data_IF_558840181521
#
_entry.id   IF_558840181521
#
_cell.length_a   1.000
_cell.length_b   1.000
_cell.length_c   1.000
_cell.angle_alpha   90.00
_cell.angle_beta   90.00
_cell.angle_gamma   90.00
#
_symmetry.space_group_name_H-M   'P 1'
#
loop_
_entity.id
_entity.type
_entity.pdbx_description
1 polymer ?
#
# COMPACT_ATOMS: atom_id res chain seq x y z
N UNK A 1 56.82 6.33 49.19
CA UNK A 1 58.46 6.02 49.05
C UNK A 1 58.69 5.49 47.51
N UNK A 2 59.43 5.87 46.69
CA UNK A 2 60.18 4.70 45.26
C UNK A 2 59.55 3.42 45.45
N UNK A 3 58.82 2.86 44.02
CA UNK A 3 59.01 2.77 42.79
C UNK A 3 59.59 1.98 42.58
N UNK A 4 59.52 0.83 41.21
CA UNK A 4 60.12 0.16 40.14
C UNK A 4 60.43 -1.12 40.49
N UNK A 5 60.16 -2.54 39.73
CA UNK A 5 60.02 -2.21 38.29
C UNK A 5 60.61 -3.84 38.04
N UNK A 6 59.79 -4.01 36.83
CA UNK A 6 60.20 -5.60 36.22
C UNK A 6 60.26 -7.22 36.85
N UNK A 7 59.25 -7.85 35.63
CA UNK A 7 59.43 -8.70 34.83
C UNK A 7 60.42 -9.79 35.04
N UNK A 8 59.95 -11.10 34.92
CA UNK A 8 60.39 -12.18 33.90
C UNK A 8 59.47 -13.38 33.82
N UNK A 9 58.20 -13.79 32.81
CA UNK A 9 57.71 -15.22 32.89
C UNK A 9 59.22 -16.37 32.26
N UNK A 10 58.98 -18.02 32.71
CA UNK A 10 58.27 -18.42 31.56
C UNK A 10 57.92 -19.82 32.97
N UNK A 11 57.11 -20.45 32.08
CA UNK A 11 55.91 -20.92 31.42
C UNK A 11 55.53 -22.64 31.98
N UNK A 12 54.51 -22.78 31.84
CA UNK A 12 53.85 -23.85 31.28
C UNK A 12 52.25 -24.21 30.74
N UNK A 13 52.32 -25.23 29.81
CA UNK A 13 51.30 -24.95 29.01
C UNK A 13 49.81 -25.61 29.53
N UNK A 14 48.84 -24.82 28.72
CA UNK A 14 47.25 -25.46 28.52
C UNK A 14 46.68 -25.22 27.35
N UNK A 15 46.67 -26.40 26.86
CA UNK A 15 46.06 -26.50 25.18
C UNK A 15 44.08 -26.36 25.52
N UNK A 16 44.23 -25.01 25.08
CA UNK A 16 42.40 -24.97 25.04
C UNK A 16 42.34 -24.64 23.67
N UNK A 17 41.21 -25.74 23.10
CA UNK A 17 40.87 -26.06 22.16
C UNK A 17 39.71 -25.14 21.67
N UNK A 18 39.90 -23.64 21.02
CA UNK A 18 38.86 -22.95 20.52
C UNK A 18 37.91 -23.67 19.26
N UNK A 19 36.66 -24.08 20.08
CA UNK A 19 35.98 -24.70 19.04
C UNK A 19 35.16 -23.28 18.59
N UNK A 20 35.54 -22.64 17.64
CA UNK A 20 35.09 -21.71 16.58
C UNK A 20 33.40 -22.08 16.87
N UNK A 21 32.43 -21.91 17.28
CA UNK A 21 31.17 -22.02 17.15
C UNK A 21 30.32 -20.92 16.31
N UNK A 22 30.80 -21.29 14.57
CA UNK A 22 29.99 -20.37 13.12
C UNK A 22 28.78 -20.60 14.03
N UNK A 23 28.06 -19.49 14.75
CA UNK A 23 26.66 -19.82 14.65
C UNK A 23 26.28 -19.09 13.53
N UNK A 24 25.23 -19.25 12.55
CA UNK A 24 25.12 -18.26 11.81
C UNK A 24 24.41 -17.12 12.22
N UNK A 25 24.81 -16.21 11.84
CA UNK A 25 24.00 -14.84 12.13
C UNK A 25 23.02 -15.19 10.81
N UNK A 26 21.73 -15.43 11.48
CA UNK A 26 20.38 -15.08 10.57
C UNK A 26 20.38 -13.83 10.72
N UNK A 27 20.85 -13.58 9.23
CA UNK A 27 20.10 -12.00 8.75
C UNK A 27 19.09 -12.32 8.97
N UNK A 28 18.52 -10.69 9.91
CA UNK A 28 16.82 -10.64 9.80
C UNK A 28 15.86 -10.87 8.52
N UNK A 29 15.46 -11.83 8.56
CA UNK A 29 14.45 -11.91 7.01
C UNK A 29 13.95 -10.31 6.69
N UNK A 30 14.34 -9.51 5.76
CA UNK A 30 13.83 -8.55 4.97
C UNK A 30 12.31 -8.95 4.60
N UNK A 31 11.52 -7.79 5.43
CA UNK A 31 10.19 -8.07 5.57
C UNK A 31 9.40 -7.11 4.77
N UNK A 32 8.06 -7.12 4.00
CA UNK A 32 7.44 -6.47 3.29
C UNK A 32 5.98 -5.95 4.27
N UNK A 33 5.62 -4.74 4.74
CA UNK A 33 4.31 -4.42 4.95
C UNK A 33 3.42 -5.30 3.90
N UNK A 34 2.10 -5.97 4.11
CA UNK A 34 0.76 -5.86 2.84
C UNK A 34 -0.27 -6.11 4.16
N UNK A 35 -1.51 -5.45 3.58
CA UNK A 35 -2.51 -5.16 4.15
C UNK A 35 -3.27 -6.66 4.02
N UNK A 36 -3.91 -7.29 4.87
CA UNK A 36 -5.10 -8.59 4.32
C UNK A 36 -5.95 -8.05 4.12
N UNK A 37 -6.41 -8.57 3.06
CA UNK A 37 -7.91 -8.09 2.91
C UNK A 37 -8.50 -9.38 3.61
N UNK A 38 -9.53 -9.17 4.77
CA UNK A 38 -10.32 -10.38 5.26
C UNK A 38 -12.01 -9.31 5.26
N UNK A 39 -12.17 -8.27 5.35
CA UNK A 39 -13.73 -7.71 5.55
C UNK A 39 -13.27 -6.13 4.43
N UNK A 40 -14.09 -5.13 5.27
CA UNK A 40 -13.95 -3.85 4.45
C UNK A 40 -12.31 -3.37 4.58
N UNK A 41 -12.18 -2.45 3.78
CA UNK A 41 -10.88 -2.52 3.27
C UNK A 41 -10.47 -1.50 4.62
N UNK A 42 -9.34 -1.44 5.22
CA UNK A 42 -9.01 0.06 6.24
C UNK A 42 -9.99 -0.12 7.03
N UNK A 43 -9.55 -1.20 7.85
CA UNK A 43 -10.75 -1.47 9.27
C UNK A 43 -9.86 -1.15 10.35
N UNK A 44 -7.96 -1.54 10.55
CA UNK A 44 -7.45 -1.58 11.94
C UNK A 44 -5.78 -1.98 10.96
N UNK A 45 -5.12 -1.01 11.82
CA UNK A 45 -3.56 -1.11 11.32
C UNK A 45 -3.04 -2.98 11.85
N UNK A 46 -4.25 -3.55 12.66
CA UNK A 46 -3.64 -4.75 12.99
C UNK A 46 -3.84 -6.01 11.73
N UNK A 47 -4.22 -5.33 10.53
CA UNK A 47 -4.86 -6.34 9.55
C UNK A 47 -3.51 -5.99 8.84
N UNK A 48 -1.96 -5.67 8.98
CA UNK A 48 -1.08 -5.67 8.60
C UNK A 48 -0.15 -6.85 8.99
N UNK A 49 0.05 -7.51 7.48
CA UNK A 49 1.49 -8.70 8.23
C UNK A 49 2.40 -8.24 6.97
N UNK A 50 3.54 -8.48 8.21
CA UNK A 50 5.19 -8.46 7.49
C UNK A 50 5.21 -9.95 6.51
N UNK A 51 5.59 -10.24 5.80
CA UNK A 51 5.82 -10.85 4.76
C UNK A 51 7.20 -10.98 4.33
N UNK A 52 7.98 -11.90 3.82
CA UNK A 52 9.08 -12.10 3.04
C UNK A 52 9.09 -11.18 2.23
N UNK A 53 9.61 -10.27 1.89
CA UNK A 53 9.90 -9.38 0.73
C UNK A 53 10.64 -10.47 -0.49
N UNK A 54 11.04 -11.24 -0.52
CA UNK A 54 11.69 -11.95 -1.60
C UNK A 54 10.72 -12.42 -2.17
N UNK A 55 9.37 -13.58 -1.44
CA UNK A 55 8.22 -13.62 -1.78
C UNK A 55 7.29 -12.61 -2.70
N UNK A 56 7.12 -11.63 -1.99
CA UNK A 56 6.40 -10.13 -2.34
C UNK A 56 7.57 -10.09 -4.02
N UNK A 57 8.74 -9.71 -4.05
CA UNK A 57 9.58 -10.20 -5.20
C UNK A 57 9.36 -10.50 -6.41
N UNK A 58 9.30 -12.18 -6.02
CA UNK A 58 8.89 -13.10 -6.84
C UNK A 58 7.63 -12.94 -7.29
N UNK A 59 6.50 -13.29 -6.47
CA UNK A 59 5.30 -12.73 -6.71
C UNK A 59 4.86 -11.74 -7.66
N UNK A 60 5.55 -10.67 -7.78
CA UNK A 60 5.48 -9.30 -8.85
C UNK A 60 6.89 -9.59 -10.23
N UNK A 61 7.45 -10.58 -10.34
CA UNK A 61 7.85 -10.83 -11.70
C UNK A 61 7.35 -11.03 -12.72
N UNK A 62 6.20 -10.99 -12.92
CA UNK A 62 5.88 -11.39 -13.87
C UNK A 62 4.08 -11.48 -13.37
N UNK A 63 3.56 -10.07 -13.17
CA UNK A 63 2.35 -9.29 -12.90
C UNK A 63 1.44 -9.92 -13.89
N UNK A 64 -0.26 -10.26 -13.55
CA UNK A 64 -1.06 -10.57 -14.57
C UNK A 64 -1.50 -9.22 -15.13
N UNK A 65 -1.36 -8.34 -14.32
CA UNK A 65 -1.74 -6.90 -15.18
C UNK A 65 -1.23 -6.06 -14.36
N UNK A 66 -0.70 -4.51 -15.40
CA UNK A 66 -0.24 -3.94 -14.51
C UNK A 66 -0.75 -2.41 -15.72
N UNK A 67 -1.58 -1.53 -14.73
CA UNK A 67 -1.76 -0.47 -15.38
C UNK A 67 -1.29 0.83 -14.88
N UNK A 68 -1.43 1.68 -15.29
CA UNK A 68 -1.18 3.31 -14.68
C UNK A 68 -2.14 4.36 -14.92
N UNK A 69 -1.55 5.56 -14.56
CA UNK A 69 -2.54 6.67 -14.40
C UNK A 69 -1.69 7.77 -14.24
N UNK A 70 -2.47 8.90 -14.90
CA UNK A 70 -1.33 10.45 -14.83
C UNK A 70 -1.79 10.77 -13.31
N UNK A 71 -1.05 11.89 -12.33
CA UNK A 71 -1.90 12.40 -11.33
C UNK A 71 -1.41 13.86 -11.89
N UNK A 72 -2.14 14.76 -11.67
CA UNK A 72 -1.60 16.03 -12.06
C UNK A 72 -0.86 16.51 -11.03
N UNK A 73 0.37 17.27 -10.83
CA UNK A 73 1.25 17.61 -9.61
C UNK A 73 2.38 18.47 -9.92
N UNK A 74 3.39 19.22 -9.12
CA UNK A 74 3.75 19.91 -9.12
C UNK A 74 5.56 19.79 -9.14
N UNK A 75 6.34 20.70 -9.71
CA UNK A 75 7.75 20.93 -9.10
C UNK A 75 8.36 21.06 -7.60
N UNK A 76 8.41 19.75 -6.61
CA UNK A 76 8.84 19.98 -5.41
C UNK A 76 9.87 20.39 -5.29
N UNK A 77 10.70 20.58 -6.25
CA UNK A 77 12.31 20.83 -6.27
C UNK A 77 12.10 22.88 -6.26
N UNK A 78 10.89 23.25 -6.40
CA UNK A 78 11.19 24.71 -6.34
C UNK A 78 10.47 24.69 -4.68
N UNK A 79 10.58 25.73 -4.16
CA UNK A 79 9.43 26.41 -2.92
C UNK A 79 8.19 26.34 -3.22
N UNK A 80 7.10 25.82 -2.50
CA UNK A 80 5.60 25.68 -2.39
C UNK A 80 5.20 26.92 -2.50
N UNK A 81 4.43 27.51 -3.66
CA UNK A 81 3.71 26.26 -4.17
C UNK A 81 4.42 25.43 -5.17
N UNK A 82 5.05 26.07 -5.96
CA UNK A 82 6.24 25.48 -7.04
C UNK A 82 5.00 25.79 -7.88
N UNK A 83 5.74 25.06 -9.69
CA UNK A 83 5.36 25.67 -11.03
C UNK A 83 4.48 24.17 -11.28
N UNK A 84 3.28 24.00 -12.00
CA UNK A 84 2.43 22.76 -11.90
C UNK A 84 3.82 21.79 -12.81
N UNK A 85 3.56 20.47 -13.02
CA UNK A 85 4.86 19.52 -13.55
C UNK A 85 3.60 18.38 -13.61
N UNK A 86 3.81 17.77 -15.21
CA UNK A 86 3.35 16.83 -15.71
C UNK A 86 4.44 15.44 -15.48
N UNK A 87 4.06 14.35 -15.56
CA UNK A 87 4.69 13.37 -15.24
C UNK A 87 4.83 12.74 -14.08
N UNK A 88 4.13 12.89 -13.42
CA UNK A 88 3.79 12.25 -11.88
C UNK A 88 2.45 10.94 -12.53
N UNK A 89 3.36 9.85 -11.97
CA UNK A 89 1.87 8.35 -12.21
C UNK A 89 2.04 7.66 -10.81
N UNK A 90 0.62 7.16 -11.04
CA UNK A 90 0.92 6.02 -10.35
C UNK A 90 0.53 4.80 -10.87
N UNK A 91 0.98 3.45 -10.61
CA UNK A 91 0.70 2.43 -11.14
C UNK A 91 0.10 1.14 -10.09
N UNK A 92 -0.36 0.73 -11.05
CA UNK A 92 -1.08 -0.71 -9.94
C UNK A 92 -0.36 -2.30 -11.08
N UNK A 93 -0.36 -3.01 -9.91
CA UNK A 93 0.76 -4.57 -10.29
C UNK A 93 -0.71 -5.35 -9.39
N UNK A 94 -1.08 -6.05 -10.24
CA UNK A 94 -1.88 -7.53 -9.59
C UNK A 94 -0.84 -8.55 -10.00
N UNK A 95 -0.16 -8.83 -8.79
CA UNK A 95 0.73 -10.13 -8.77
C UNK A 95 0.16 -11.73 -9.19
N UNK A 96 0.94 -12.18 -9.41
CA UNK A 96 0.20 -14.14 -9.02
C UNK A 96 0.02 -14.17 -7.94
N UNK A 97 -0.44 -15.27 -7.44
CA UNK A 97 -1.05 -15.73 -6.44
C UNK A 97 0.50 -16.13 -5.81
N UNK A 98 0.84 -15.43 -4.43
CA UNK A 98 1.73 -15.91 -3.70
C UNK A 98 1.56 -16.50 -2.17
N UNK A 99 2.54 -17.22 -2.50
CA UNK A 99 2.39 -18.32 -1.46
C UNK A 99 2.60 -17.54 0.00
N UNK A 100 1.66 -18.09 0.97
CA UNK A 100 2.20 -17.66 2.73
C UNK A 100 3.14 -18.14 3.09
N UNK A 101 4.00 -17.84 4.11
CA UNK A 101 4.46 -18.46 5.22
C UNK A 101 4.24 -19.24 6.12
N UNK A 102 4.49 -20.45 6.26
CA UNK A 102 3.59 -21.85 7.06
C UNK A 102 3.31 -21.50 8.36
N UNK A 103 4.69 -19.74 8.59
CA UNK A 103 4.57 -19.51 10.54
C UNK A 103 3.92 -18.05 10.09
N UNK A 104 2.71 -17.58 9.31
CA UNK A 104 1.62 -17.03 9.24
C UNK A 104 0.88 -17.80 9.51
N UNK A 105 0.60 -18.80 8.17
CA UNK A 105 -0.48 -19.64 8.17
C UNK A 105 -0.29 -20.58 7.34
N UNK A 106 -0.80 -21.93 7.69
CA UNK A 106 -0.32 -23.11 6.66
C UNK A 106 -1.15 -23.33 5.39
N UNK A 107 -0.16 -23.67 4.35
CA UNK A 107 -0.54 -23.78 3.07
C UNK A 107 -2.15 -23.14 2.50
N UNK A 108 -1.37 -21.41 2.63
CA UNK A 108 -2.16 -20.59 2.20
C UNK A 108 -1.92 -19.75 1.48
N UNK A 109 -2.49 -19.10 0.33
CA UNK A 109 -1.82 -17.98 -0.66
C UNK A 109 -2.96 -16.98 -0.43
N UNK A 110 -2.01 -15.50 -0.92
CA UNK A 110 -2.76 -14.10 -1.28
C UNK A 110 -2.22 -13.68 -2.55
N UNK A 111 -3.68 -13.15 -3.57
CA UNK A 111 -3.08 -12.50 -4.36
C UNK A 111 -3.34 -11.09 -4.10
N UNK A 112 -1.43 -10.22 -4.45
CA UNK A 112 -1.18 -9.51 -3.81
C UNK A 112 -2.19 -8.30 -4.70
N UNK A 113 -2.39 -6.88 -4.78
CA UNK A 113 -2.44 -6.25 -5.73
C UNK A 113 -1.05 -4.68 -4.62
N UNK A 114 -0.81 -3.95 -5.74
CA UNK A 114 0.53 -3.33 -5.33
C UNK A 114 -0.06 -1.54 -5.95
N UNK A 115 0.47 -0.73 -5.40
CA UNK A 115 0.57 0.68 -5.32
C UNK A 115 1.53 1.10 -5.95
N UNK A 116 2.54 1.48 -6.62
CA UNK A 116 3.74 1.99 -6.75
C UNK A 116 3.73 3.57 -7.50
N UNK A 117 4.13 4.62 -7.33
CA UNK A 117 4.33 6.11 -7.62
C UNK A 117 5.58 6.54 -8.68
N UNK A 118 5.44 7.07 -9.49
CA UNK A 118 6.76 7.53 -10.45
C UNK A 118 6.76 9.53 -10.40
N UNK A 119 7.59 9.73 -10.54
CA UNK A 119 7.67 11.22 -10.90
C UNK A 119 8.40 11.13 -11.92
N UNK A 120 8.26 12.88 -12.49
CA UNK A 120 8.82 13.11 -13.54
C UNK A 120 10.47 12.90 -13.46
N UNK A 121 10.97 12.56 -14.83
CA UNK A 121 12.03 12.15 -15.60
C UNK A 121 13.45 14.21 -14.99
N UNK A 122 12.88 14.73 -15.18
CA UNK A 122 13.00 16.05 -15.11
C UNK A 122 13.68 16.16 -13.45
N UNK A 123 12.52 15.48 -12.46
CA UNK A 123 12.73 15.29 -11.04
C UNK A 123 13.64 14.47 -10.83
N UNK A 124 14.06 13.48 -11.55
CA UNK A 124 15.18 12.17 -10.88
C UNK A 124 16.05 12.67 -11.57
N UNK A 125 17.22 11.89 -10.78
CA UNK A 125 18.51 11.93 -11.12
C UNK A 125 19.22 10.32 -10.99
N UNK A 126 18.95 9.51 -12.38
CA UNK A 126 19.06 8.44 -12.16
C UNK A 126 17.90 7.28 -11.13
N UNK A 127 17.98 6.59 -10.05
CA UNK A 127 17.28 5.93 -9.64
C UNK A 127 16.15 6.67 -8.64
N UNK A 128 17.15 7.69 -8.23
CA UNK A 128 16.72 8.63 -6.84
C UNK A 128 15.94 10.35 -7.22
N UNK A 129 15.07 10.65 -7.04
CA UNK A 129 14.46 12.17 -6.71
C UNK A 129 15.41 13.04 -6.51
N UNK A 130 15.42 14.07 -7.04
CA UNK A 130 16.19 15.31 -7.21
C UNK A 130 15.33 15.68 -5.29
N UNK A 131 16.18 16.66 -4.87
CA UNK A 131 15.92 17.42 -3.37
C UNK A 131 14.76 17.84 -3.26
N UNK A 132 13.24 17.65 -2.57
CA UNK A 132 12.30 18.39 -2.20
C UNK A 132 12.72 19.61 -1.98
N UNK A 133 11.89 20.92 -1.87
CA UNK A 133 12.31 21.97 -0.90
C UNK A 133 11.69 21.78 0.28
N UNK A 134 12.08 22.24 1.64
CA UNK A 134 11.83 21.92 2.38
C UNK A 134 10.28 22.64 3.04
N UNK A 135 9.45 23.31 1.78
CA UNK A 135 8.62 23.91 2.61
C UNK A 135 7.22 23.26 1.85
N UNK A 136 7.67 21.87 1.55
CA UNK A 136 6.29 20.55 1.01
C UNK A 136 6.39 19.66 1.70
N UNK A 137 5.08 19.23 1.80
CA UNK A 137 4.47 18.12 2.60
C UNK A 137 3.78 17.29 1.64
N UNK A 138 3.97 16.08 1.93
CA UNK A 138 2.94 15.29 0.28
C UNK A 138 2.27 14.52 1.07
N UNK A 139 1.17 14.18 1.10
CA UNK A 139 0.11 13.46 1.77
C UNK A 139 -0.45 12.37 0.79
N UNK A 140 -0.89 11.05 -0.13
CA UNK A 140 -1.66 10.59 -0.52
C UNK A 140 -2.21 9.09 -0.17
N UNK A 141 -3.40 9.38 -0.32
CA UNK A 141 -4.72 8.96 0.31
C UNK A 141 -5.10 7.84 -0.72
N UNK A 142 -5.43 6.49 -0.05
CA UNK A 142 -5.69 5.79 -0.95
C UNK A 142 -7.29 4.81 -0.63
N UNK A 143 -7.90 5.31 -1.27
CA UNK A 143 -9.22 4.68 -0.99
C UNK A 143 -9.60 3.40 -1.87
N UNK A 144 -10.38 2.21 -1.56
CA UNK A 144 -10.62 1.13 -2.72
C UNK A 144 -12.11 0.92 -2.47
N UNK A 145 -12.69 0.47 -4.13
CA UNK A 145 -13.86 0.17 -3.79
C UNK A 145 -13.76 -0.88 -4.47
N UNK A 146 -15.18 -1.92 -4.44
CA UNK A 146 -15.69 -2.83 -5.77
C UNK A 146 -17.40 -2.52 -5.50
N UNK A 147 -17.13 -1.71 -6.33
CA UNK A 147 -18.58 -1.44 -6.62
C UNK A 147 -18.79 -1.43 -8.30
N UNK A 148 -18.87 -2.30 -8.77
CA UNK A 148 -19.19 -2.07 -10.57
C UNK A 148 -19.03 -0.98 -11.27
N UNK A 149 -19.98 0.21 -10.71
CA UNK A 149 -20.40 1.24 -11.69
C UNK A 149 -18.85 2.23 -11.55
N UNK A 150 -18.10 1.80 -10.23
CA UNK A 150 -16.73 2.65 -10.57
C UNK A 150 -15.83 2.11 -11.53
N UNK A 151 -15.78 0.60 -11.02
CA UNK A 151 -14.96 -0.35 -11.56
C UNK A 151 -14.93 0.06 -13.52
N UNK A 152 -16.37 -0.50 -13.75
CA UNK A 152 -16.67 0.45 -15.33
C UNK A 152 -16.12 1.86 -15.79
N UNK A 153 -16.79 2.10 -15.32
CA UNK A 153 -16.08 3.48 -15.42
C UNK A 153 -14.36 3.56 -15.95
N UNK A 154 -13.63 3.57 -14.48
CA UNK A 154 -12.12 3.53 -14.36
C UNK A 154 -11.78 2.96 -15.56
N UNK A 155 -12.20 1.35 -15.78
CA UNK A 155 -11.69 0.70 -16.74
C UNK A 155 -12.46 0.91 -18.55
N UNK A 156 -13.54 1.72 -18.46
CA UNK A 156 -13.66 2.69 -19.79
C UNK A 156 -12.68 3.77 -20.26
N UNK A 157 -12.05 4.23 -19.39
CA UNK A 157 -11.35 5.29 -19.75
C UNK A 157 -11.90 6.39 -19.21
N UNK A 158 -12.72 6.74 -18.64
CA UNK A 158 -13.40 7.81 -17.51
C UNK A 158 -12.49 8.90 -16.58
N UNK A 159 -11.37 7.68 -16.28
CA UNK A 159 -10.48 7.86 -14.71
C UNK A 159 -11.38 8.20 -13.73
N UNK A 160 -10.94 9.67 -13.00
CA UNK A 160 -11.94 9.92 -11.92
C UNK A 160 -13.14 10.55 -12.20
N UNK A 161 -14.07 10.75 -13.13
CA UNK A 161 -15.00 11.67 -13.75
C UNK A 161 -16.08 10.96 -13.06
N UNK A 162 -16.30 10.16 -13.10
CA UNK A 162 -17.22 8.90 -12.47
C UNK A 162 -17.66 9.88 -10.80
N UNK A 163 -16.83 10.26 -10.28
CA UNK A 163 -16.96 11.19 -9.07
C UNK A 163 -18.18 12.22 -9.13
N UNK A 164 -18.96 12.60 -8.80
CA UNK A 164 -19.88 13.75 -8.94
C UNK A 164 -18.58 14.57 -8.00
N UNK A 165 -19.07 16.04 -9.09
CA UNK A 165 -18.82 17.35 -8.48
C UNK A 165 -18.80 17.55 -7.07
N UNK A 166 -20.00 17.30 -6.08
CA UNK A 166 -20.35 17.01 -5.02
C UNK A 166 -18.83 16.31 -3.65
N UNK A 167 -19.20 14.86 -4.40
CA UNK A 167 -18.06 14.26 -4.32
C UNK A 167 -16.69 15.15 -3.95
N UNK A 168 -16.12 15.40 -5.16
CA UNK A 168 -14.76 15.31 -5.39
C UNK A 168 -14.07 16.73 -4.37
N UNK A 169 -15.53 17.41 -4.76
CA UNK A 169 -15.50 18.93 -3.30
C UNK A 169 -15.24 18.68 -2.38
N UNK A 170 -15.82 17.75 -1.57
CA UNK A 170 -16.04 17.12 -0.30
C UNK A 170 -14.30 16.53 0.24
N UNK A 171 -14.44 15.84 -0.97
CA UNK A 171 -12.83 14.92 -0.81
C UNK A 171 -11.73 16.19 -0.76
N UNK A 172 -11.71 16.79 -1.66
CA UNK A 172 -10.75 18.29 -1.09
C UNK A 172 -11.02 18.75 -0.51
N UNK A 173 -11.74 19.15 -0.06
CA UNK A 173 -12.11 20.25 1.76
C UNK A 173 -11.94 19.08 2.90
N UNK A 174 -11.97 17.86 3.07
CA UNK A 174 -11.92 16.46 3.72
C UNK A 174 -10.35 16.84 4.05
N UNK A 175 -9.45 16.57 2.76
CA UNK A 175 -7.71 16.02 3.03
C UNK A 175 -7.25 17.53 3.28
N UNK A 176 -8.09 18.95 3.31
CA UNK A 176 -7.12 19.88 3.16
C UNK A 176 -7.56 20.74 4.47
N UNK A 177 -8.91 20.81 4.48
CA UNK A 177 -9.46 21.94 5.49
C UNK A 177 -8.77 21.96 7.07
N UNK A 178 -8.19 21.01 7.52
CA UNK A 178 -7.40 20.02 8.78
C UNK A 178 -6.11 20.39 9.20
N UNK A 179 -5.35 21.18 7.63
CA UNK A 179 -4.57 20.51 7.00
C UNK A 179 -3.04 21.00 8.10
N UNK A 180 -1.90 20.17 9.17
CA UNK A 180 -1.44 20.68 10.06
C UNK A 180 -1.79 20.58 11.51
N UNK A 181 -3.31 20.24 11.38
CA UNK A 181 -4.62 20.52 12.80
C UNK A 181 -5.02 18.90 13.06
N UNK A 182 -5.25 18.03 12.17
CA UNK A 182 -6.13 16.84 12.56
C UNK A 182 -5.47 16.15 13.20
N UNK A 183 -3.55 16.32 13.51
CA UNK A 183 -2.93 15.21 14.95
C UNK A 183 -1.10 16.10 14.59
N UNK A 184 -0.99 15.70 16.02
CA UNK A 184 0.81 16.14 16.00
C UNK A 184 1.28 15.10 15.25
N UNK A 185 2.48 16.13 14.57
CA UNK A 185 3.64 15.20 13.79
C UNK A 185 3.62 15.10 12.08
N UNK A 186 1.93 15.53 11.66
CA UNK A 186 1.82 14.87 10.58
C UNK A 186 1.14 16.64 10.18
N UNK A 187 1.25 16.64 8.42
CA UNK A 187 0.42 18.00 7.78
C UNK A 187 -0.85 17.56 7.43
N UNK A 188 -1.14 16.18 7.29
CA UNK A 188 -2.50 15.47 6.73
C UNK A 188 -3.84 15.90 7.71
N UNK A 189 -4.75 16.43 6.95
CA UNK A 189 -6.03 16.31 7.83
C UNK A 189 -7.06 15.60 7.31
N UNK A 190 -6.90 14.61 6.81
CA UNK A 190 -7.51 13.07 7.22
C UNK A 190 -6.54 11.90 7.02
N UNK A 191 -6.72 11.05 8.21
CA UNK A 191 -5.79 9.87 9.09
C UNK A 191 -6.52 8.48 8.34
N UNK A 192 -5.29 7.83 8.49
CA UNK A 192 -5.96 6.65 8.18
C UNK A 192 -6.92 5.58 8.65
N UNK A 193 -7.79 5.19 8.00
CA UNK A 193 -9.38 4.29 8.18
C UNK A 193 -10.20 5.61 8.46
N UNK A 194 -10.18 6.70 7.98
CA UNK A 194 -10.90 7.75 8.08
C UNK A 194 -11.95 7.38 6.73
N UNK A 195 -12.94 7.67 7.01
CA UNK A 195 -14.56 7.42 5.87
C UNK A 195 -14.41 8.23 4.86
N UNK A 196 -14.48 7.54 3.51
CA UNK A 196 -14.93 8.48 2.86
C UNK A 196 -15.89 9.73 2.77
N UNK A 197 -16.06 10.95 2.30
CA UNK A 197 -17.44 11.54 2.38
C UNK A 197 -18.62 10.89 1.60
N UNK A 198 -19.54 11.27 2.51
CA UNK A 198 -20.87 10.69 2.23
C UNK A 198 -21.26 10.86 0.72
N UNK A 199 -21.01 12.32 0.11
CA UNK A 199 -21.36 12.03 -1.00
C UNK A 199 -20.82 11.13 -1.88
N UNK A 200 -19.37 11.07 -1.80
CA UNK A 200 -18.83 9.81 -2.79
C UNK A 200 -19.44 8.66 -2.42
N UNK A 201 -20.69 7.86 -1.30
CA UNK A 201 -21.13 6.68 -1.26
C UNK A 201 -21.39 6.19 -2.24
N UNK A 202 -22.67 6.89 -3.05
CA UNK A 202 -23.60 6.70 -3.96
C UNK A 202 -22.55 6.22 -5.32
N UNK A 203 -21.32 6.35 -5.63
CA UNK A 203 -20.26 6.63 -6.89
C UNK A 203 -19.54 5.30 -6.44
N UNK A 204 -18.72 5.35 -4.99
CA UNK A 204 -17.40 5.13 -4.79
C UNK A 204 -17.88 3.56 -3.46
N UNK A 205 -18.94 3.70 -2.88
CA UNK A 205 -19.21 3.17 -1.74
C UNK A 205 -18.88 3.23 -0.64
N UNK A 206 -18.71 2.37 0.54
CA UNK A 206 -18.33 3.19 1.70
C UNK A 206 -16.78 2.57 2.64
N UNK A 207 -15.99 3.29 1.26
CA UNK A 207 -14.83 3.45 1.16
C UNK A 207 -14.04 4.11 2.55
N UNK A 208 -12.39 3.38 3.17
CA UNK A 208 -12.12 3.87 4.04
C UNK A 208 -10.91 4.44 3.25
N UNK A 209 -10.08 5.07 4.10
CA UNK A 209 -8.43 5.73 3.37
C UNK A 209 -7.51 4.62 3.92
N UNK A 210 -6.57 4.90 3.26
CA UNK A 210 -4.88 4.90 4.16
C UNK A 210 -4.28 6.00 3.72
N UNK A 211 -3.26 6.36 4.42
CA UNK A 211 -2.70 7.65 3.94
C UNK A 211 -1.15 7.40 4.45
N UNK A 212 -0.30 7.56 2.87
CA UNK A 212 1.36 8.13 3.27
C UNK A 212 1.36 9.49 2.77
N UNK A 213 2.19 9.83 4.01
CA UNK A 213 2.64 11.42 3.83
C UNK A 213 4.37 11.08 4.07
N UNK A 214 4.83 12.10 3.32
CA UNK A 214 6.66 12.20 3.05
C UNK A 214 6.76 14.05 2.76
N UNK A 215 7.64 14.13 3.33
CA UNK A 215 8.37 15.85 2.95
C UNK A 215 10.08 15.19 2.70
N UNK A 216 10.58 16.79 2.73
CA UNK A 216 12.22 16.64 2.71
C UNK A 216 13.02 16.02 2.93
N UNK A 217 12.73 15.24 4.39
CA UNK A 217 13.68 14.45 4.84
C UNK A 217 13.52 13.01 4.55
N UNK A 218 12.21 12.61 4.22
CA UNK A 218 11.97 11.58 3.82
C UNK A 218 12.36 11.40 2.48
N UNK A 219 12.52 11.94 1.45
CA UNK A 219 13.17 11.74 0.36
C UNK A 219 14.55 12.57 -0.04
N UNK A 220 15.08 12.79 0.77
CA UNK A 220 16.51 12.90 1.16
C UNK A 220 16.78 11.35 1.35
N UNK A 221 16.15 10.45 2.28
CA UNK A 221 16.31 9.03 1.88
C UNK A 221 16.78 7.95 1.19
N UNK A 222 17.60 7.44 0.88
CA UNK A 222 17.98 7.24 -0.67
C UNK A 222 17.54 5.75 -0.43
N UNK A 223 17.20 5.06 0.74
CA UNK A 223 15.69 3.71 1.00
C UNK A 223 14.63 4.07 0.64
N UNK A 224 14.13 5.22 1.31
CA UNK A 224 12.82 5.52 1.34
C UNK A 224 12.50 6.19 0.01
N UNK A 225 12.85 6.96 -0.27
CA UNK A 225 12.37 8.10 -1.44
C UNK A 225 12.50 7.17 -2.82
N UNK A 226 12.98 5.83 -2.99
CA UNK A 226 12.16 5.52 -4.42
C UNK A 226 10.83 4.63 -4.24
N UNK A 227 10.46 4.66 -2.84
CA UNK A 227 8.80 3.80 -2.32
C UNK A 227 8.08 5.17 -2.93
N UNK A 228 8.00 6.26 -3.02
CA UNK A 228 7.28 7.02 -2.91
C UNK A 228 7.30 7.76 -4.94
N UNK A 229 8.50 7.28 -5.29
CA UNK A 229 9.17 7.88 -5.93
C UNK A 229 9.24 6.93 -7.68
N UNK A 230 9.33 5.99 -6.97
CA UNK A 230 10.08 4.86 -8.55
C UNK A 230 8.54 4.44 -8.57
N UNK A 231 8.47 3.81 -9.90
CA UNK A 231 7.43 2.97 -10.55
C UNK A 231 7.76 1.49 -9.87
N UNK A 232 9.12 0.74 -9.95
CA UNK A 232 9.39 -0.68 -9.62
C UNK A 232 8.86 -0.59 -8.26
N UNK A 233 8.64 -1.85 -7.93
CA UNK A 233 8.45 -2.36 -6.62
C UNK A 233 9.56 -2.76 -5.67
N UNK A 234 8.90 -1.88 -4.42
CA UNK A 234 9.86 -1.42 -3.45
C UNK A 234 9.46 -2.34 -1.95
N UNK A 235 10.74 -2.28 -1.46
CA UNK A 235 10.14 -3.39 -0.02
C UNK A 235 8.63 -2.30 0.61
N UNK A 236 8.79 -1.38 0.81
CA UNK A 236 7.70 -0.70 1.23
C UNK A 236 6.54 -0.12 0.47
N UNK A 237 6.47 -0.23 -1.04
CA UNK A 237 5.27 0.29 -1.55
C UNK A 237 4.31 -0.58 -1.58
N UNK A 238 2.85 0.32 -1.33
CA UNK A 238 2.12 0.23 -0.77
C UNK A 238 1.21 -0.96 -0.96
N UNK A 239 0.72 -2.44 -0.20
CA UNK A 239 -0.11 -3.27 -0.60
C UNK A 239 -0.98 -4.02 -0.51
N UNK A 240 -1.98 -4.62 -0.70
CA UNK A 240 -3.37 -5.49 -0.50
C UNK A 240 -3.02 -6.59 -0.48
N UNK A 241 -3.34 -7.61 -0.28
CA UNK A 241 -4.05 -9.12 -0.35
C UNK A 241 -5.14 -9.43 -0.36
N UNK A 242 -5.71 -10.55 -1.01
CA UNK A 242 -6.60 -10.93 -1.04
C UNK A 242 -7.77 -11.71 -0.15
N UNK A 243 -6.49 -12.21 1.39
CA UNK A 243 -7.18 -12.71 2.45
C UNK A 243 -6.44 -13.84 1.92
N UNK A 244 -6.23 -14.72 2.91
CA UNK A 244 -6.09 -16.53 2.97
C UNK A 244 -6.63 -17.17 2.23
N UNK A 245 -6.30 -17.82 1.34
CA UNK A 245 -7.15 -19.03 0.09
C UNK A 245 -6.41 -20.08 -0.04
N UNK A 246 -7.29 -21.06 -0.76
CA UNK A 246 -6.24 -22.48 -0.97
C UNK A 246 -5.47 -22.23 -2.39
N UNK A 247 -4.09 -22.77 -2.45
CA UNK A 247 -3.41 -22.75 -3.68
C UNK A 247 -4.41 -23.01 -4.83
N UNK A 248 -4.28 -22.07 -5.52
CA UNK A 248 -5.20 -22.23 -6.88
C UNK A 248 -6.94 -21.95 -7.13
N UNK A 249 -6.50 -21.19 -5.83
CA UNK A 249 -8.30 -20.31 -5.77
C UNK A 249 -8.46 -19.45 -6.90
N UNK A 250 -9.21 -20.27 -8.23
CA UNK A 250 -9.49 -18.98 -9.12
C UNK A 250 -10.20 -17.77 -8.97
N UNK A 251 -10.61 -17.79 -7.60
CA UNK A 251 -11.24 -16.67 -7.29
C UNK A 251 -11.05 -15.50 -6.59
N UNK A 252 -9.44 -15.92 -5.88
CA UNK A 252 -9.15 -15.03 -5.09
C UNK A 252 -8.49 -14.07 -6.11
N UNK A 253 -7.84 -13.94 -7.53
CA UNK A 253 -7.77 -13.22 -8.42
C UNK A 253 -8.64 -12.31 -8.76
N UNK A 254 -9.99 -12.91 -9.20
CA UNK A 254 -11.12 -11.81 -9.32
C UNK A 254 -11.33 -10.60 -8.35
N UNK A 255 -11.45 -11.19 -6.87
CA UNK A 255 -11.35 -10.32 -5.96
C UNK A 255 -10.29 -9.18 -6.11
N UNK A 256 -8.90 -9.49 -6.06
CA UNK A 256 -8.34 -8.38 -6.28
C UNK A 256 -8.48 -7.47 -7.78
N UNK A 257 -9.45 -8.06 -9.21
CA UNK A 257 -9.32 -7.50 -10.02
C UNK A 257 -10.43 -6.50 -10.15
N UNK A 258 -11.47 -7.22 -9.19
CA UNK A 258 -12.56 -5.75 -9.06
C UNK A 258 -12.51 -4.79 -7.85
N UNK A 259 -11.38 -4.55 -7.69
CA UNK A 259 -10.94 -3.31 -6.86
C UNK A 259 -10.66 -2.14 -7.67
N UNK A 260 -11.55 -1.53 -7.67
CA UNK A 260 -10.62 0.18 -8.30
C UNK A 260 -10.71 1.16 -7.00
N UNK A 261 -9.33 1.47 -7.70
CA UNK A 261 -7.89 2.81 -6.34
C UNK A 261 -8.50 4.31 -6.91
N UNK A 262 -8.68 4.53 -5.76
CA UNK A 262 -8.78 6.16 -6.30
C UNK A 262 -7.36 6.78 -4.91
N UNK A 263 -6.52 7.23 -5.65
CA UNK A 263 -5.53 7.56 -5.28
C UNK A 263 -5.64 9.59 -5.22
N UNK A 264 -5.46 10.08 -4.04
CA UNK A 264 -5.64 11.01 -3.56
C UNK A 264 -4.34 11.92 -3.45
N UNK A 265 -3.64 12.30 -4.14
CA UNK A 265 -2.69 13.51 -3.82
C UNK A 265 -2.52 14.71 -3.31
N UNK A 266 -2.25 14.89 -2.07
CA UNK A 266 -2.50 16.35 -1.74
C UNK A 266 -0.65 17.20 -1.26
N UNK A 267 -1.00 18.21 -2.41
CA UNK A 267 0.06 18.71 -2.56
C UNK A 267 0.36 20.25 -1.37
N UNK A 268 1.19 20.12 -0.73
CA UNK A 268 0.77 20.94 0.65
C UNK A 268 1.92 21.66 1.42
N UNK A 269 1.82 22.55 1.86
CA UNK A 269 3.00 22.82 2.78
C UNK A 269 3.63 22.60 4.39
N UNK A 270 4.57 22.80 4.26
CA UNK A 270 4.89 21.91 5.84
C UNK A 270 5.14 22.85 6.85
N UNK A 271 5.02 22.71 7.81
CA UNK A 271 5.39 23.28 8.91
C UNK A 271 6.44 24.29 9.27
N UNK A 272 7.13 24.36 7.74
CA UNK A 272 8.19 25.33 8.08
C UNK A 272 8.20 26.17 7.33
N UNK A 273 6.86 26.24 6.41
CA UNK A 273 7.14 27.04 5.32
C UNK A 273 6.66 28.12 6.22
N UNK A 274 7.16 29.62 5.07
CA UNK A 274 7.07 30.85 5.05
C UNK A 274 5.78 31.42 4.26
N UNK A 275 5.50 30.74 3.21
CA UNK A 275 4.07 31.14 2.52
C UNK A 275 2.88 29.82 2.74
N UNK A 276 2.26 30.05 2.21
CA UNK A 276 0.66 29.32 3.59
C UNK A 276 0.06 29.53 2.46
N UNK A 277 -0.14 29.14 0.32
CA UNK A 277 -1.34 28.51 0.20
C UNK A 277 -1.98 27.40 1.04
N UNK A 278 -3.22 27.64 0.35
CA UNK A 278 -4.42 26.10 0.68
C UNK A 278 -3.49 25.08 0.02
N UNK A 279 -3.68 23.89 0.49
CA UNK A 279 -3.15 22.86 -0.11
C UNK A 279 -3.76 22.21 -1.48
N UNK A 280 -3.18 21.79 -2.55
CA UNK A 280 -4.45 21.27 -3.69
C UNK A 280 -4.38 19.92 -3.53
N UNK A 281 -5.18 19.19 -4.18
CA UNK A 281 -5.53 17.76 -4.51
C UNK A 281 -5.93 17.39 -5.73
N UNK A 282 -4.97 16.16 -6.46
CA UNK A 282 -5.02 15.58 -7.82
C UNK A 282 -5.38 14.30 -7.41
N UNK A 283 -6.53 14.13 -8.02
CA UNK A 283 -6.76 12.42 -8.52
C UNK A 283 -6.36 11.50 -9.16
N UNK A 284 -6.30 10.21 -9.21
CA UNK A 284 -5.87 9.19 -10.29
C UNK A 284 -6.64 7.95 -9.68
N UNK A 285 -7.51 7.37 -10.35
CA UNK A 285 -8.06 6.39 -10.38
C UNK A 285 -7.66 4.81 -11.64
N UNK A 286 -7.81 3.90 -10.70
CA UNK A 286 -6.71 2.91 -11.35
C UNK A 286 -7.65 1.51 -10.92
N UNK A 287 -7.98 0.65 -11.97
CA UNK A 287 -8.01 -0.54 -11.60
C UNK A 287 -7.62 -1.79 -12.93
N UNK A 288 -7.87 -3.18 -12.83
CA UNK A 288 -7.04 -4.15 -13.40
C UNK A 288 -7.75 -4.55 -14.66
N UNK A 289 -8.29 -3.60 -15.32
CA UNK A 289 -9.09 -3.80 -16.60
C UNK A 289 -10.43 -4.77 -16.73
N UNK A 290 -10.21 -5.99 -17.97
CA UNK A 290 -11.50 -6.66 -17.52
C UNK A 290 -11.57 -7.84 -16.24
N UNK A 291 -12.27 -8.19 -15.23
CA UNK A 291 -12.35 -8.85 -14.40
C UNK A 291 -12.03 -10.51 -14.96
N UNK A 292 -10.43 -10.91 -14.66
CA UNK A 292 -10.16 -12.53 -15.30
C UNK A 292 -10.99 -13.49 -14.28
N UNK A 293 -11.88 -13.93 -15.81
CA UNK A 293 -12.62 -15.17 -15.71
C UNK A 293 -11.70 -15.96 -16.23
N UNK A 294 -10.71 -17.04 -14.75
CA UNK A 294 -10.00 -18.12 -15.36
C UNK A 294 -10.53 -19.66 -15.79
N UNK A 295 -9.78 -19.27 -16.86
CA UNK A 295 -10.27 -20.48 -18.37
C UNK A 295 -10.83 -21.61 -17.16
N UNK A 296 -11.85 -22.68 -17.61
CA UNK A 296 -11.99 -23.52 -16.66
C UNK A 296 -11.03 -24.64 -16.73
N UNK A 297 -11.06 -25.49 -15.77
CA UNK A 297 -10.25 -26.67 -15.91
C UNK A 297 -10.31 -27.34 -16.91
N UNK A 298 -9.79 -27.48 -17.98
CA UNK A 298 -9.93 -28.77 -19.39
C UNK A 298 -10.62 -29.57 -18.63
N UNK A 299 -11.67 -30.29 -19.60
CA UNK A 299 -12.80 -31.63 -18.98
C UNK A 299 -11.66 -32.79 -18.78
N UNK A 300 -11.29 -32.80 -17.83
CA UNK A 300 -10.67 -34.50 -17.48
C UNK A 300 -11.95 -35.47 -18.53
N UNK A 301 -11.22 -36.00 -19.32
CA UNK A 301 -12.25 -37.08 -19.86
C UNK A 301 -12.62 -38.04 -19.00
N UNK A 302 -13.26 -37.84 -18.29
CA UNK A 302 -14.20 -39.46 -17.64
C UNK A 302 -15.39 -40.11 -18.58
N UNK A 303 -15.48 -40.60 -19.36
CA UNK A 303 -16.90 -41.52 -20.21
C UNK A 303 -17.25 -42.33 -19.02
N UNK A 304 -19.28 -41.49 -18.36
CA UNK A 304 -19.95 -42.56 -18.15
C UNK A 304 -21.17 -42.09 -18.40
N UNK A 305 -22.30 -42.80 -18.41
CA UNK A 305 -23.27 -42.61 -18.98
C UNK A 305 -24.19 -42.07 -17.86
N UNK A 306 -25.89 -41.29 -19.07
CA UNK A 306 -26.94 -41.55 -18.63
C UNK A 306 -27.40 -41.68 -17.82
N UNK A 307 -28.54 -40.55 -16.86
CA UNK A 307 -29.89 -40.77 -16.94
C UNK A 307 -30.24 -39.13 -16.55
N UNK A 308 -31.58 -38.90 -17.43
CA UNK A 308 -32.51 -37.56 -17.06
C UNK A 308 -33.36 -37.63 -16.07
N UNK A 309 -33.44 -36.09 -15.34
CA UNK A 309 -35.00 -35.72 -15.25
C UNK A 309 -34.93 -34.44 -15.31
N UNK A 310 -37.03 -34.59 -15.73
CA UNK A 310 -37.34 -33.56 -15.80
C UNK A 310 -37.41 -32.71 -15.05
N UNK A 311 -38.18 -31.16 -15.21
CA UNK A 311 -38.61 -29.98 -14.76
C UNK A 311 -38.98 -29.80 -12.88
N UNK A 312 -38.83 -29.26 -12.12
CA UNK A 312 -39.53 -28.46 -11.27
C UNK A 312 -39.20 -26.90 -10.76
N UNK A 313 -39.82 -26.08 -10.10
CA UNK A 313 -39.79 -25.13 -10.39
C UNK A 313 -39.22 -24.18 -8.87
N UNK A 314 -38.83 -23.45 -9.28
CA UNK A 314 -38.23 -22.28 -8.01
C UNK A 314 -39.14 -22.41 -6.60
N UNK A 315 -38.80 -21.73 -5.48
CA UNK A 315 -39.26 -20.54 -5.00
C UNK A 315 -38.37 -19.94 -4.24
N UNK A 316 -38.20 -18.73 -4.90
CA UNK A 316 -37.75 -17.74 -4.03
C UNK A 316 -38.03 -17.02 -2.22
N UNK A 317 -36.86 -16.94 -1.72
CA UNK A 317 -37.11 -16.44 0.03
C UNK A 317 -36.35 -15.33 0.44
N UNK A 318 -36.87 -14.56 0.52
CA UNK A 318 -36.81 -12.86 1.15
C UNK A 318 -35.70 -12.47 2.87
N UNK A 319 -34.88 -11.67 2.32
CA UNK A 319 -34.34 -10.66 3.90
C UNK A 319 -33.77 -11.39 4.95
N UNK A 320 -32.91 -10.63 5.44
CA UNK A 320 -32.20 -9.78 6.71
C UNK A 320 -31.55 -9.33 6.56
N UNK A 321 -31.34 -7.78 6.24
CA UNK A 321 -30.35 -7.12 7.11
C UNK A 321 -30.14 -6.59 8.70
N UNK A 322 -28.74 -7.02 9.18
CA UNK A 322 -28.81 -6.47 10.58
C UNK A 322 -27.61 -5.22 10.67
N UNK A 323 -28.18 -4.13 11.00
CA UNK A 323 -27.07 -2.95 11.07
C UNK A 323 -26.55 -3.20 12.51
N UNK A 324 -25.48 -2.92 12.27
CA UNK A 324 -24.69 -3.12 13.79
C UNK A 324 -23.14 -1.43 13.57
N UNK A 325 -24.19 -0.77 14.48
CA UNK A 325 -23.59 0.57 14.34
C UNK A 325 -22.04 0.42 15.73
N UNK A 326 -21.22 0.13 15.39
CA UNK A 326 -20.44 0.39 15.87
C UNK A 326 -19.47 1.18 16.30
N UNK A 327 -19.67 2.36 17.18
CA UNK A 327 -18.83 3.72 17.47
C UNK A 327 -17.13 2.96 18.04
N UNK A 328 -16.72 3.26 16.79
CA UNK A 328 -14.68 3.20 16.66
C UNK A 328 -14.27 4.64 16.88
N UNK A 329 -13.80 4.05 18.39
CA UNK A 329 -12.62 5.11 18.74
C UNK A 329 -12.02 5.88 17.68
N UNK A 330 -10.98 6.97 17.59
CA UNK A 330 -10.49 7.34 16.49
C UNK A 330 -8.84 6.87 16.53
N UNK A 331 -8.35 6.77 15.20
CA UNK A 331 -7.01 6.58 14.58
C UNK A 331 -5.95 5.95 15.56
N UNK A 332 -5.39 4.67 15.22
CA UNK A 332 -3.74 4.83 15.18
C UNK A 332 -3.51 5.02 13.44
N UNK A 333 -2.71 5.63 13.81
CA UNK A 333 -2.14 6.05 11.96
C UNK A 333 -2.06 4.73 11.51
N UNK A 334 -2.64 4.46 10.36
CA UNK A 334 -2.61 3.36 9.39
C UNK A 334 -0.72 3.35 8.61
N UNK A 335 0.11 2.80 9.19
CA UNK A 335 1.59 3.23 9.02
C UNK A 335 2.24 2.56 8.65
N UNK A 336 2.18 2.08 7.26
CA UNK A 336 3.54 1.06 6.38
C UNK A 336 4.40 2.30 6.08
N UNK A 337 4.55 3.62 6.67
CA UNK A 337 5.77 4.50 6.21
C UNK A 337 6.52 4.81 7.17
N UNK A 338 6.10 4.97 8.48
CA UNK A 338 6.45 5.58 9.86
C UNK A 338 6.79 4.39 10.99
N UNK A 339 5.47 3.54 10.61
CA UNK A 339 5.30 2.09 12.18
C UNK A 339 7.08 1.42 12.15
N UNK A 340 7.97 1.47 11.05
CA UNK A 340 9.28 1.46 10.98
C UNK A 340 10.27 2.41 11.44
N UNK A 341 10.34 3.44 11.45
CA UNK A 341 11.49 4.46 11.40
C UNK A 341 11.66 4.57 12.60
N UNK A 342 10.46 4.55 13.85
CA UNK A 342 10.19 4.68 15.87
C UNK A 342 10.83 3.46 15.49
N UNK A 343 10.95 1.87 15.54
CA UNK A 343 11.57 1.07 15.99
C UNK A 343 13.09 0.63 15.68
N UNK A 344 13.06 1.24 14.69
CA UNK A 344 14.87 0.68 14.22
C UNK A 344 15.94 1.93 14.50
N UNK A 345 15.92 3.16 15.06
CA UNK A 345 16.63 4.05 15.74
C UNK A 345 16.55 4.02 16.58
N UNK A 346 16.31 3.18 17.55
CA UNK A 346 16.10 3.12 18.97
C UNK A 346 17.28 1.85 19.59
N UNK A 347 17.69 1.02 18.47
CA UNK A 347 18.70 0.08 18.71
C UNK A 347 19.67 0.43 17.87
N UNK A 348 20.52 1.30 17.69
CA UNK A 348 22.29 0.86 17.68
C UNK A 348 22.53 2.15 18.27
#
# INVERSE_FOLDING_TARGET
MRSSSCFVYPSHRFSSFIILILLPIMAAAITSPVYIDYNEFFINSSNILAVPYEDVTAAFRTPVTNYSTAIDGFDWTQPYPGSRRDGHMAYLEIAQEMSLSASIVENSTTVLSSLTFGIPGSMSSGRQPLAMDASWYICRHVFISTRPEAKLAVDGGTKCDFLSQECQADLKTSLTQDWGKAAEGTMCSALGFDPIPPSCQESFGFARQDVIAFDAAFLANTTLAPVLTNREQQQYSWRIGTGYHNPGDASAYALAANRTYLVATVWGYSQSAKHIQAPEVSFGCLSSGASYIPRPPSPSSSTVATASPSTSLLPMATASSSSGSQTLTPARIAIMGIMLVLGTHMLS
#
